data_IF_462142035431
#
_entry.id   IF_462142035431
#
_cell.length_a   1.000
_cell.length_b   1.000
_cell.length_c   1.000
_cell.angle_alpha   90.00
_cell.angle_beta   90.00
_cell.angle_gamma   90.00
#
_symmetry.space_group_name_H-M   'P 1'
#
loop_
_entity.id
_entity.type
_entity.pdbx_description
1 polymer ?
#
# COMPACT_ATOMS: atom_id res chain seq x y z
N UNK A 1 -4.49 25.60 0.84
CA UNK A 1 -3.90 24.85 1.71
C UNK A 1 -3.51 23.35 1.71
N UNK A 2 -1.80 23.37 2.18
CA UNK A 2 -1.82 21.70 2.19
C UNK A 2 -2.03 21.41 3.59
N UNK A 3 -3.18 19.89 3.44
CA UNK A 3 -3.18 19.72 5.10
C UNK A 3 -2.61 19.17 5.19
N UNK A 4 -1.77 19.38 6.59
CA UNK A 4 -0.43 18.35 7.13
C UNK A 4 -1.14 17.05 7.97
N UNK A 5 -0.71 16.10 8.79
CA UNK A 5 -1.21 14.94 9.41
C UNK A 5 -2.36 15.28 10.65
N UNK A 6 -1.90 16.57 11.57
CA UNK A 6 -2.60 17.12 12.34
C UNK A 6 -3.78 18.01 11.49
N UNK A 7 -3.93 18.16 10.91
CA UNK A 7 -4.82 18.76 9.92
C UNK A 7 -5.95 18.25 9.78
N UNK A 8 -6.08 16.53 9.44
CA UNK A 8 -6.55 15.77 8.85
C UNK A 8 -7.96 15.15 9.82
N UNK A 9 -8.67 14.88 9.36
CA UNK A 9 -9.88 14.74 10.23
C UNK A 9 -9.73 13.07 10.80
N UNK A 10 -10.48 12.57 11.98
CA UNK A 10 -10.25 11.24 12.58
C UNK A 10 -10.43 10.16 11.75
N UNK A 11 -11.11 10.27 10.77
CA UNK A 11 -10.91 8.80 9.73
C UNK A 11 -9.84 9.02 8.27
N UNK A 12 -9.49 10.11 8.05
CA UNK A 12 -8.45 10.26 7.14
C UNK A 12 -6.83 10.10 8.29
N UNK A 13 -7.00 10.17 9.48
CA UNK A 13 -5.91 10.05 10.19
C UNK A 13 -6.25 8.35 9.93
N UNK A 14 -7.40 7.62 10.73
CA UNK A 14 -7.48 6.12 11.25
C UNK A 14 -7.01 5.90 9.37
N UNK A 15 -7.56 6.14 8.65
CA UNK A 15 -6.92 5.71 7.08
C UNK A 15 -5.29 5.84 6.78
N UNK A 16 -4.81 6.97 7.12
CA UNK A 16 -3.06 6.68 6.64
C UNK A 16 -2.69 5.85 7.72
N UNK A 17 -2.91 5.67 8.80
CA UNK A 17 -2.21 4.65 9.61
C UNK A 17 -2.60 3.41 9.55
N UNK A 18 -3.50 2.90 9.14
CA UNK A 18 -4.14 1.75 8.40
C UNK A 18 -3.15 1.32 7.20
N UNK A 19 -3.18 2.39 6.24
CA UNK A 19 -2.75 2.25 5.03
C UNK A 19 -1.17 2.27 5.16
N UNK A 20 -0.62 3.28 6.09
CA UNK A 20 1.24 2.98 6.33
C UNK A 20 1.26 1.70 6.85
N UNK A 21 0.48 1.10 7.96
CA UNK A 21 0.80 -0.21 8.42
C UNK A 21 0.33 -1.57 7.41
N UNK A 22 -0.48 -1.25 6.64
CA UNK A 22 -0.80 -2.35 5.49
C UNK A 22 0.29 -2.48 4.19
N UNK A 23 0.76 -0.97 4.20
CA UNK A 23 2.09 -0.92 3.28
C UNK A 23 3.33 -1.23 3.47
N UNK A 24 3.31 -1.19 5.01
CA UNK A 24 4.73 -1.82 5.32
C UNK A 24 4.86 -3.53 5.78
N UNK A 25 3.48 -3.95 5.99
CA UNK A 25 3.40 -4.91 5.83
C UNK A 25 3.34 -6.11 4.22
N UNK A 26 2.88 -5.58 3.48
CA UNK A 26 3.00 -5.99 2.07
C UNK A 26 3.99 -5.23 1.38
N UNK A 27 4.46 -4.20 0.87
CA UNK A 27 5.71 -3.73 0.15
C UNK A 27 6.96 -4.07 1.13
N UNK A 28 6.95 -4.01 2.23
CA UNK A 28 8.06 -4.09 3.01
C UNK A 28 8.80 -5.53 3.28
N UNK A 29 7.57 -6.33 3.67
CA UNK A 29 8.00 -7.87 3.12
C UNK A 29 8.23 -8.46 1.75
N UNK A 30 8.06 -8.12 0.94
CA UNK A 30 8.11 -7.92 -0.52
C UNK A 30 9.72 -7.70 -1.18
N UNK A 31 9.84 -6.78 -0.41
CA UNK A 31 11.40 -6.13 -0.25
C UNK A 31 12.07 -7.00 0.56
N UNK A 32 11.71 -7.18 1.50
CA UNK A 32 12.78 -8.17 2.61
C UNK A 32 13.11 -9.71 2.02
N UNK A 33 11.79 -10.00 1.42
CA UNK A 33 12.24 -10.89 0.65
C UNK A 33 13.35 -11.06 -0.51
N UNK A 34 13.55 -9.82 -1.50
CA UNK A 34 14.36 -9.60 -1.69
C UNK A 34 15.86 -9.40 -1.33
N UNK A 35 16.07 -9.40 -0.32
CA UNK A 35 17.07 -9.03 0.92
C UNK A 35 17.55 -10.41 1.45
N UNK A 36 16.46 -11.31 2.00
CA UNK A 36 16.60 -12.47 2.22
C UNK A 36 15.56 -13.84 1.75
N UNK A 37 15.78 -14.39 1.11
CA UNK A 37 14.62 -15.43 0.03
C UNK A 37 14.74 -16.54 1.09
N UNK A 38 15.97 -17.07 1.90
CA UNK A 38 15.63 -17.91 2.95
C UNK A 38 14.29 -17.73 4.11
N UNK A 39 14.18 -16.92 4.88
CA UNK A 39 13.38 -16.91 5.31
C UNK A 39 11.75 -16.57 4.81
N UNK A 40 11.22 -17.37 3.70
CA UNK A 40 10.00 -16.89 2.92
C UNK A 40 8.53 -16.95 3.66
N UNK A 41 8.92 -17.77 4.76
CA UNK A 41 7.31 -18.23 5.05
C UNK A 41 7.23 -16.64 6.31
N UNK A 42 8.22 -16.21 6.51
CA UNK A 42 8.12 -15.23 7.84
C UNK A 42 7.63 -14.00 6.62
N UNK A 43 7.67 -13.96 5.32
CA UNK A 43 7.82 -12.95 4.36
C UNK A 43 6.09 -12.88 4.37
N UNK A 44 6.25 -14.04 3.70
CA UNK A 44 4.42 -14.41 3.37
C UNK A 44 3.35 -14.31 4.39
N UNK A 45 3.82 -14.61 6.14
CA UNK A 45 3.18 -14.23 7.29
C UNK A 45 2.97 -12.78 7.05
N UNK A 46 3.95 -11.86 7.21
CA UNK A 46 4.12 -10.64 6.89
C UNK A 46 2.99 -10.20 5.62
N UNK A 47 2.61 -10.37 4.60
CA UNK A 47 2.24 -10.28 3.42
C UNK A 47 0.78 -10.49 3.95
N UNK A 48 0.61 -11.78 4.15
CA UNK A 48 -0.68 -12.25 5.01
C UNK A 48 -1.43 -11.31 6.32
N UNK A 49 -0.75 -10.89 6.85
CA UNK A 49 -1.05 -9.59 7.59
C UNK A 49 -1.67 -8.49 7.19
N UNK A 50 -0.57 -8.32 6.06
CA UNK A 50 -0.75 -6.91 5.53
C UNK A 50 -2.28 -6.58 4.26
N UNK A 51 -2.72 -7.86 4.26
CA UNK A 51 -3.68 -8.12 3.46
C UNK A 51 -5.03 -8.00 4.52
N UNK A 52 -4.76 -8.62 5.49
CA UNK A 52 -5.92 -8.47 6.53
C UNK A 52 -6.21 -6.90 6.97
N UNK A 53 -4.99 -6.22 6.96
CA UNK A 53 -5.08 -4.76 7.38
C UNK A 53 -5.59 -4.20 6.14
N UNK A 54 -5.82 -4.14 5.48
CA UNK A 54 -5.96 -3.98 3.89
C UNK A 54 -7.60 -3.62 3.92
N UNK A 55 -8.09 -4.69 4.69
CA UNK A 55 -9.45 -5.20 5.15
C UNK A 55 -9.74 -4.08 5.72
N UNK A 56 -9.25 -3.01 6.82
CA UNK A 56 -9.24 -1.99 7.53
C UNK A 56 -9.28 -0.83 6.85
N UNK A 57 -8.46 -0.55 5.78
CA UNK A 57 -8.01 0.54 5.00
C UNK A 57 -9.50 0.50 4.37
N UNK A 58 -9.91 -0.55 3.72
CA UNK A 58 -10.92 -0.54 2.78
C UNK A 58 -12.07 0.02 3.58
N UNK A 59 -12.31 0.17 4.91
CA UNK A 59 -13.84 0.61 5.49
C UNK A 59 -13.75 2.30 5.26
N UNK A 60 -12.48 2.89 5.44
CA UNK A 60 -12.34 4.02 5.89
C UNK A 60 -12.42 4.70 4.12
N UNK A 61 -12.28 4.37 3.20
CA UNK A 61 -12.12 4.99 1.75
C UNK A 61 -13.61 5.16 1.21
N UNK A 62 -14.06 5.97 0.73
CA UNK A 62 -15.15 6.28 0.00
C UNK A 62 -15.43 5.25 -0.56
N UNK A 63 -16.64 5.06 -0.53
CA UNK A 63 -17.52 4.15 -1.41
C UNK A 63 -17.53 3.90 -3.07
N UNK A 64 -17.43 4.92 -2.97
CA UNK A 64 -16.95 5.39 -4.83
C UNK A 64 -15.66 5.24 -5.43
N UNK A 65 -14.99 5.34 -4.55
CA UNK A 65 -13.28 5.44 -4.66
C UNK A 65 -13.07 3.98 -4.28
N UNK A 66 -13.63 3.61 -3.50
CA UNK A 66 -12.96 2.43 -2.41
C UNK A 66 -12.81 1.17 -3.58
N UNK A 67 -13.28 0.40 -4.99
CA UNK A 67 -13.35 -0.71 -5.62
C UNK A 67 -12.07 -0.19 -6.46
N UNK A 68 -12.24 0.99 -6.82
CA UNK A 68 -11.25 1.76 -7.80
C UNK A 68 -9.76 1.84 -7.28
N UNK A 69 -9.76 2.23 -5.97
CA UNK A 69 -8.14 2.21 -5.24
C UNK A 69 -7.64 0.60 -4.78
N UNK A 70 -8.55 -0.37 -4.37
CA UNK A 70 -8.64 -1.28 -4.01
C UNK A 70 -7.60 -2.45 -5.38
N UNK A 71 -8.56 -2.13 -6.00
CA UNK A 71 -8.16 -2.81 -7.43
C UNK A 71 -6.97 -2.12 -7.77
N UNK A 72 -6.44 -1.31 -7.70
CA UNK A 72 -5.63 -0.63 -8.16
C UNK A 72 -3.75 -1.33 -6.99
N UNK A 73 -4.65 -0.99 -5.77
CA UNK A 73 -3.89 -1.54 -4.96
C UNK A 73 -3.05 -3.24 -4.81
N UNK A 74 -4.37 -3.88 -5.43
CA UNK A 74 -4.15 -5.50 -5.40
C UNK A 74 -3.12 -5.58 -6.65
N UNK A 75 -3.70 -4.94 -8.05
CA UNK A 75 -3.12 -4.98 -9.31
C UNK A 75 -1.63 -4.54 -9.32
N UNK A 76 -1.14 -3.43 -8.32
CA UNK A 76 0.07 -3.15 -8.08
C UNK A 76 0.83 -4.25 -7.34
N UNK A 77 0.26 -4.57 -6.29
CA UNK A 77 0.98 -5.78 -5.55
C UNK A 77 1.77 -7.09 -6.23
N UNK A 78 0.46 -7.95 -6.88
CA UNK A 78 0.74 -8.63 -7.93
C UNK A 78 1.41 -8.40 -8.67
N UNK A 79 1.61 -7.37 -9.42
CA UNK A 79 2.42 -6.77 -10.21
C UNK A 79 3.99 -7.06 -9.93
N UNK A 80 4.94 -6.13 -8.47
CA UNK A 80 5.49 -6.15 -7.90
C UNK A 80 6.20 -7.63 -7.60
N UNK A 81 4.78 -8.08 -6.85
CA UNK A 81 4.78 -9.63 -6.81
C UNK A 81 6.10 -10.74 -7.65
N UNK A 82 5.29 -10.58 -8.94
CA UNK A 82 5.97 -10.96 -10.21
C UNK A 82 7.21 -10.46 -10.52
N UNK A 83 7.20 -9.06 -10.55
CA UNK A 83 8.69 -8.67 -10.69
C UNK A 83 9.79 -9.18 -9.68
N UNK A 84 9.36 -8.83 -8.42
CA UNK A 84 10.44 -9.22 -7.52
C UNK A 84 11.00 -11.16 -7.52
N UNK A 85 9.32 -11.55 -7.37
CA UNK A 85 9.94 -13.04 -7.54
C UNK A 85 9.98 -13.69 -8.83
N UNK A 86 9.74 -13.21 -9.95
CA UNK A 86 10.32 -13.75 -10.94
C UNK A 86 12.02 -13.81 -11.68
N UNK A 87 12.46 -15.03 -11.63
CA UNK A 87 13.73 -15.39 -11.97
C UNK A 87 13.43 -15.43 -13.28
N UNK A 88 12.43 -15.66 -14.06
CA UNK A 88 12.17 -16.11 -15.83
C UNK A 88 13.32 -14.32 -16.46
N UNK A 89 12.57 -12.93 -15.69
CA UNK A 89 13.57 -12.13 -15.92
C UNK A 89 15.07 -11.64 -15.32
N UNK A 90 15.79 -12.12 -16.31
CA UNK A 90 17.28 -11.65 -16.35
C UNK A 90 17.54 -10.14 -16.21
N UNK A 91 17.12 -9.70 -15.14
CA UNK A 91 17.43 -8.22 -14.26
C UNK A 91 17.70 -8.45 -13.16
N UNK A 92 19.12 -7.47 -13.03
CA UNK A 92 19.88 -7.91 -11.50
C UNK A 92 18.81 -7.42 -10.53
N UNK A 93 19.14 -8.53 -9.59
CA UNK A 93 18.09 -8.11 -8.37
C UNK A 93 18.11 -6.45 -7.68
N UNK A 94 19.21 -6.12 -8.12
CA UNK A 94 19.49 -4.77 -7.57
C UNK A 94 18.67 -3.20 -8.42
N UNK A 95 18.71 -3.81 -9.58
CA UNK A 95 17.86 -3.01 -10.46
C UNK A 95 15.79 -3.09 -10.29
N UNK A 96 15.51 -4.68 -9.79
CA UNK A 96 14.56 -4.95 -9.53
C UNK A 96 13.97 -4.22 -8.37
N UNK A 97 14.98 -4.22 -7.31
CA UNK A 97 14.59 -3.31 -6.26
C UNK A 97 14.54 -1.67 -6.24
N UNK A 98 15.19 -0.96 -7.08
CA UNK A 98 14.88 0.38 -7.47
C UNK A 98 14.10 0.52 -8.58
N UNK A 99 13.40 -0.24 -9.48
CA UNK A 99 11.84 0.01 -10.02
C UNK A 99 11.53 0.07 -8.83
N UNK A 100 10.99 -1.15 -8.14
CA UNK A 100 10.38 -1.20 -6.92
C UNK A 100 10.33 -0.51 -6.29
N UNK A 101 10.93 0.17 -5.71
CA UNK A 101 10.99 1.50 -4.83
C UNK A 101 10.32 2.65 -5.57
N UNK A 102 10.91 2.93 -6.87
CA UNK A 102 10.57 4.22 -7.48
C UNK A 102 9.05 3.58 -7.68
N UNK A 103 8.29 2.76 -8.30
CA UNK A 103 6.80 2.07 -8.54
C UNK A 103 6.52 2.43 -7.05
N UNK A 104 6.78 2.07 -5.94
CA UNK A 104 6.13 2.09 -5.16
C UNK A 104 5.97 3.76 -4.11
N UNK A 105 6.84 4.56 -4.27
CA UNK A 105 6.92 5.72 -4.11
C UNK A 105 5.69 6.57 -4.98
N UNK A 106 5.88 6.75 -6.40
CA UNK A 106 5.06 7.23 -7.24
C UNK A 106 3.60 6.91 -6.70
N UNK A 107 3.14 5.10 -6.88
CA UNK A 107 2.01 5.09 -5.98
C UNK A 107 1.71 5.80 -4.80
N UNK A 108 2.85 5.33 -3.92
CA UNK A 108 2.02 6.05 -2.68
C UNK A 108 2.24 7.52 -2.99
N UNK A 109 2.75 8.13 -3.38
CA UNK A 109 2.70 9.75 -3.55
C UNK A 109 1.62 10.33 -3.91
N UNK A 110 0.75 9.51 -5.13
CA UNK A 110 -0.27 10.04 -5.66
C UNK A 110 -1.59 9.25 -5.06
N UNK A 111 -1.49 8.10 -4.00
CA UNK A 111 -2.55 7.82 -2.83
C UNK A 111 -2.42 8.79 -1.80
N UNK A 112 -1.44 8.80 -1.03
CA UNK A 112 -1.14 10.07 -0.07
C UNK A 112 -1.64 11.56 -0.42
N UNK A 113 -1.47 12.11 -1.66
CA UNK A 113 -1.98 13.29 -2.28
C UNK A 113 -3.31 13.12 -2.40
N UNK A 114 -4.38 12.31 -2.91
CA UNK A 114 -5.81 12.50 -2.82
C UNK A 114 -6.23 12.05 -1.27
N UNK A 115 -5.53 11.77 -0.01
CA UNK A 115 -5.54 11.75 1.28
C UNK A 115 -5.86 12.88 2.08
N UNK A 116 -4.86 13.60 1.29
CA UNK A 116 -4.11 14.83 1.67
C UNK A 116 -5.03 16.12 1.59
N UNK A 117 -5.59 15.84 0.31
CA UNK A 117 -6.55 16.57 -0.48
C UNK A 117 -8.32 16.65 0.37
N UNK A 118 -8.49 15.51 1.15
CA UNK A 118 -9.96 15.25 1.53
C UNK A 118 -10.61 14.11 0.43
N UNK A 119 -10.09 13.58 -0.40
CA UNK A 119 -10.82 13.27 -1.87
C UNK A 119 -11.30 11.82 -1.30
N UNK A 120 -10.08 11.09 -0.76
CA UNK A 120 -10.40 9.46 -0.29
C UNK A 120 -10.84 8.84 0.73
N UNK A 121 -10.80 9.79 1.89
CA UNK A 121 -11.51 9.40 3.38
C UNK A 121 -12.82 9.63 3.02
N UNK A 122 -13.55 8.68 4.15
CA UNK A 122 -14.95 8.71 4.07
C UNK A 122 -15.29 9.82 4.92
N UNK A 123 -15.77 10.99 4.33
CA UNK A 123 -16.37 12.29 5.54
C UNK A 123 -17.24 11.63 7.08
N UNK A 124 -17.05 12.74 7.67
CA UNK A 124 -17.11 12.30 9.15
C UNK A 124 -19.19 12.11 9.42
N UNK A 125 -19.38 13.28 8.25
CA UNK A 125 -21.21 13.22 8.65
C UNK A 125 -21.42 12.02 8.05
N UNK A 126 -21.07 11.26 7.47
CA UNK A 126 -21.64 10.01 6.87
C UNK A 126 -21.47 8.35 7.98
N UNK A 127 -22.00 8.77 8.97
CA UNK A 127 -22.32 7.88 9.86
C UNK A 127 -23.82 7.15 9.22
N UNK A 128 -24.05 6.54 8.41
CA UNK A 128 -25.25 6.05 8.24
C UNK A 128 -24.98 4.64 9.23
#
# INVERSE_FOLDING_TARGET
MKRSYYNLNANEQKLHKFSSIASSLLYGALFGYSLNKDIFFIWLILMLCGGIVLLQVKKWIRTELRTKMMTQIIVFTVLLDVWIVSDFIPVPMLIKQLVFLIAFCILGYKYFKLLYAGKLAVQDDAAF
#
